data_IF_027187653586
#
_entry.id   IF_027187653586
#
_cell.length_a   1.000
_cell.length_b   1.000
_cell.length_c   1.000
_cell.angle_alpha   90.00
_cell.angle_beta   90.00
_cell.angle_gamma   90.00
#
_symmetry.space_group_name_H-M   'P 1'
#
loop_
_entity.id
_entity.type
_entity.pdbx_description
1 polymer ?
#
# COMPACT_ATOMS: atom_id res chain seq x y z
N UNK A 1 0.02 11.15 14.66
CA UNK A 1 0.87 11.64 13.60
C UNK A 1 1.99 12.15 13.86
N UNK A 2 2.69 12.78 14.46
CA UNK A 2 3.99 12.97 14.60
C UNK A 2 4.81 11.98 15.08
N UNK A 3 4.51 10.66 15.28
CA UNK A 3 4.80 9.62 15.28
C UNK A 3 5.02 8.35 14.48
N UNK A 4 4.17 8.73 13.21
CA UNK A 4 4.64 8.11 11.89
C UNK A 4 5.76 8.45 11.05
N UNK A 5 5.97 9.98 11.38
CA UNK A 5 7.26 9.77 10.82
C UNK A 5 8.24 8.93 10.85
N UNK A 6 8.38 8.90 12.30
CA UNK A 6 9.65 7.98 12.92
C UNK A 6 10.00 6.90 12.82
N UNK A 7 8.99 6.19 12.37
CA UNK A 7 8.69 4.60 11.75
C UNK A 7 9.27 4.34 10.42
N UNK A 8 8.63 4.85 9.25
CA UNK A 8 9.15 5.08 8.37
C UNK A 8 10.67 5.63 7.76
N UNK A 9 11.20 4.39 6.85
CA UNK A 9 12.45 4.79 6.39
C UNK A 9 12.16 5.60 5.01
N UNK A 10 11.90 7.03 5.17
CA UNK A 10 11.71 7.93 3.76
C UNK A 10 12.78 7.88 3.03
N UNK A 11 14.20 7.72 3.11
CA UNK A 11 15.33 7.72 2.30
C UNK A 11 14.77 6.32 1.36
N UNK A 12 14.92 5.10 1.77
CA UNK A 12 14.74 4.05 1.27
C UNK A 12 13.35 4.16 0.29
N UNK A 13 11.92 4.72 0.80
CA UNK A 13 11.09 5.35 -0.11
C UNK A 13 11.01 5.70 -1.39
N UNK A 14 12.03 7.04 -1.24
CA UNK A 14 12.36 7.70 -1.87
C UNK A 14 13.16 7.10 -3.16
N UNK A 15 14.34 6.49 -2.69
CA UNK A 15 15.29 5.96 -3.85
C UNK A 15 14.17 4.86 -4.47
N UNK A 16 13.98 3.94 -3.71
CA UNK A 16 13.17 3.03 -4.54
C UNK A 16 11.81 3.65 -5.40
N UNK A 17 11.30 4.65 -5.30
CA UNK A 17 10.16 5.58 -5.97
C UNK A 17 10.85 5.78 -7.04
N UNK A 18 11.68 6.43 -6.69
CA UNK A 18 12.64 7.25 -7.88
C UNK A 18 13.18 6.34 -9.05
N UNK A 19 13.49 5.09 -8.73
CA UNK A 19 14.82 3.65 -9.53
C UNK A 19 12.74 3.31 -9.85
N UNK A 20 12.08 3.41 -9.58
CA UNK A 20 10.44 2.17 -10.10
C UNK A 20 10.13 3.59 -11.25
N UNK A 21 10.38 5.07 -10.74
CA UNK A 21 9.86 5.97 -12.02
C UNK A 21 10.79 5.64 -13.14
N UNK A 22 11.80 5.78 -13.09
CA UNK A 22 13.02 5.76 -14.00
C UNK A 22 13.13 4.80 -14.81
N UNK A 23 12.84 3.47 -14.17
CA UNK A 23 12.30 2.30 -14.86
C UNK A 23 10.75 2.23 -15.64
N UNK A 24 10.02 2.97 -15.14
CA UNK A 24 8.39 3.26 -15.47
C UNK A 24 8.72 3.91 -17.26
N UNK A 25 9.55 5.00 -17.12
CA UNK A 25 9.88 6.04 -17.95
C UNK A 25 10.30 4.91 -19.42
N UNK A 26 11.73 4.05 -18.57
CA UNK A 26 12.10 3.53 -19.86
C UNK A 26 11.43 2.67 -20.03
N UNK A 27 10.49 1.48 -19.98
CA UNK A 27 9.72 1.15 -19.99
C UNK A 27 8.40 1.00 -20.76
N UNK A 28 8.43 2.75 -20.70
CA UNK A 28 6.64 3.27 -21.38
C UNK A 28 6.87 2.92 -22.63
N UNK A 29 7.87 3.09 -23.74
CA UNK A 29 8.24 3.01 -25.52
C UNK A 29 8.03 1.50 -25.32
N UNK A 30 8.71 0.73 -24.45
CA UNK A 30 8.67 -1.25 -24.99
C UNK A 30 8.07 -2.10 -24.52
N UNK A 31 7.29 -1.81 -23.38
CA UNK A 31 5.90 -3.13 -23.19
C UNK A 31 5.19 -1.92 -21.89
N UNK A 32 4.22 -1.49 -22.77
CA UNK A 32 2.99 -0.17 -21.95
C UNK A 32 1.84 -1.42 -20.83
N UNK A 33 2.19 -2.43 -20.90
CA UNK A 33 1.40 -3.55 -20.06
C UNK A 33 2.71 -3.36 -18.86
N UNK A 34 3.76 -3.59 -18.89
CA UNK A 34 4.61 -3.35 -17.73
C UNK A 34 5.16 -2.39 -17.01
N UNK A 35 5.06 -1.43 -17.43
CA UNK A 35 5.32 0.32 -17.44
C UNK A 35 3.97 0.60 -16.50
N UNK A 36 2.58 -0.40 -17.00
CA UNK A 36 1.30 -0.28 -15.73
C UNK A 36 1.84 -0.90 -14.66
N UNK A 37 1.77 -2.18 -14.93
CA UNK A 37 2.42 -2.81 -13.52
C UNK A 37 3.31 -2.03 -12.73
N UNK A 38 4.29 -1.30 -13.28
CA UNK A 38 5.48 -0.47 -12.61
C UNK A 38 4.81 0.56 -11.73
N UNK A 39 3.83 1.14 -12.55
CA UNK A 39 2.95 2.08 -12.05
C UNK A 39 2.27 1.81 -10.60
N UNK A 40 1.78 0.30 -10.97
CA UNK A 40 0.46 -0.05 -9.53
C UNK A 40 1.33 -0.37 -8.80
N UNK A 41 2.56 -0.86 -8.52
CA UNK A 41 3.43 -0.71 -7.88
C UNK A 41 4.09 0.02 -6.93
N UNK A 42 4.15 1.32 -7.58
CA UNK A 42 4.39 2.71 -6.95
C UNK A 42 3.54 2.68 -6.20
N UNK A 43 1.84 2.79 -7.11
CA UNK A 43 1.16 3.60 -5.71
C UNK A 43 0.36 2.67 -4.36
N UNK A 44 0.68 1.33 -5.02
CA UNK A 44 0.62 0.16 -3.90
C UNK A 44 1.54 0.68 -2.40
N UNK A 45 2.49 0.37 -2.99
CA UNK A 45 3.94 0.82 -1.93
C UNK A 45 3.04 2.25 -1.24
N UNK A 46 2.72 3.21 -2.04
CA UNK A 46 2.65 4.40 -1.27
C UNK A 46 1.66 4.48 -0.36
N UNK A 47 0.24 3.33 -0.77
CA UNK A 47 -1.00 3.70 -0.13
C UNK A 47 -0.58 2.95 0.85
N UNK A 48 0.31 1.69 1.05
CA UNK A 48 0.40 0.74 2.50
C UNK A 48 1.04 1.23 3.30
N UNK A 49 2.18 2.39 2.69
CA UNK A 49 3.07 2.76 3.80
C UNK A 49 2.00 3.48 4.97
N UNK A 50 1.31 4.36 5.31
CA UNK A 50 0.61 4.67 6.17
C UNK A 50 -0.01 3.68 7.44
N UNK A 51 -1.10 2.83 6.29
CA UNK A 51 -1.45 1.51 7.31
C UNK A 51 -0.14 0.84 8.25
N UNK A 52 1.15 0.83 8.03
CA UNK A 52 2.41 0.17 8.49
C UNK A 52 3.07 0.67 9.32
N UNK A 53 2.55 2.15 9.42
CA UNK A 53 3.02 3.45 10.39
C UNK A 53 1.86 3.40 11.80
N UNK A 54 0.57 2.26 11.55
CA UNK A 54 -0.32 3.29 12.69
C UNK A 54 -0.66 1.76 13.21
N UNK A 55 -0.01 1.23 14.59
CA UNK A 55 -1.00 0.20 15.32
C UNK A 55 -2.53 0.04 15.37
N UNK A 56 -3.23 1.36 15.34
CA UNK A 56 -4.45 1.71 15.88
C UNK A 56 -5.60 1.09 14.96
N UNK A 57 -6.26 0.60 15.72
CA UNK A 57 -7.50 0.22 15.25
C UNK A 57 -8.75 0.97 14.63
N UNK A 58 -8.61 2.43 14.97
CA UNK A 58 -9.46 3.23 14.89
C UNK A 58 -8.48 4.24 13.59
N UNK A 59 -7.67 3.71 12.98
CA UNK A 59 -7.30 4.31 11.73
C UNK A 59 -7.54 3.47 10.74
N UNK A 60 -9.02 3.15 10.47
CA UNK A 60 -9.15 2.55 9.12
C UNK A 60 -8.93 3.36 8.03
N UNK A 61 -9.46 4.61 7.87
CA UNK A 61 -9.14 5.32 6.88
C UNK A 61 -7.70 5.21 6.05
N UNK A 62 -6.84 4.96 7.21
CA UNK A 62 -5.13 4.73 6.59
C UNK A 62 -5.08 3.18 5.98
N UNK A 63 -6.04 2.32 6.18
CA UNK A 63 -5.92 1.47 5.58
C UNK A 63 -6.20 1.50 4.04
N UNK A 64 -6.11 2.44 3.55
CA UNK A 64 -6.31 2.25 2.22
C UNK A 64 -5.66 1.76 1.02
N UNK A 65 -5.87 0.41 1.12
CA UNK A 65 -4.92 -0.67 0.38
C UNK A 65 -5.28 -0.68 -0.47
N UNK A 66 -4.18 0.21 -1.97
CA UNK A 66 -4.33 -0.66 -3.27
C UNK A 66 -3.61 -2.29 -3.82
N UNK A 67 -3.51 -2.65 -3.15
CA UNK A 67 -1.95 -3.77 -3.28
C UNK A 67 -3.18 -5.22 -3.79
N UNK A 68 -4.47 -5.06 -2.82
CA UNK A 68 -5.34 -6.08 -2.87
C UNK A 68 -6.21 -5.45 -4.52
N UNK A 69 -6.23 -4.56 -4.54
CA UNK A 69 -7.15 -4.19 -5.88
C UNK A 69 -6.47 -4.45 -6.77
N UNK A 70 -5.08 -3.92 -6.89
CA UNK A 70 -4.36 -4.08 -8.11
C UNK A 70 -3.65 -5.30 -8.44
N UNK A 71 -3.36 -6.32 -7.23
CA UNK A 71 -2.97 -7.77 -7.62
C UNK A 71 -4.36 -8.53 -8.38
N UNK A 72 -5.47 -8.04 -8.04
CA UNK A 72 -6.50 -8.97 -8.33
C UNK A 72 -6.57 -8.09 -10.31
N UNK A 73 -6.68 -7.06 -10.09
CA UNK A 73 -6.68 -6.23 -11.64
C UNK A 73 -5.53 -7.28 -12.42
N UNK A 74 -4.22 -7.14 -11.94
CA UNK A 74 -2.97 -7.88 -12.69
C UNK A 74 -3.61 -8.97 -12.90
N UNK A 75 -4.11 -9.91 -12.18
CA UNK A 75 -4.28 -11.68 -11.80
C UNK A 75 -5.67 -12.00 -13.25
N UNK A 76 -6.59 -10.85 -12.84
CA UNK A 76 -7.66 -10.81 -14.53
C UNK A 76 -6.80 -10.79 -15.97
N UNK A 77 -5.96 -9.97 -15.88
CA UNK A 77 -5.58 -9.26 -17.42
C UNK A 77 -4.18 -10.24 -17.56
N UNK A 78 -3.16 -10.20 -16.57
CA UNK A 78 -1.98 -10.40 -17.29
C UNK A 78 -1.61 -12.24 -16.63
N UNK A 79 -1.96 -12.77 -15.51
CA UNK A 79 -2.06 -14.06 -15.03
C UNK A 79 -1.92 -14.05 -13.34
N UNK A 80 -2.20 -14.88 -13.01
CA UNK A 80 -2.32 -15.36 -11.69
C UNK A 80 -0.74 -15.54 -10.97
N UNK A 81 0.12 -15.78 -11.63
CA UNK A 81 1.50 -15.58 -11.53
C UNK A 81 2.44 -14.40 -11.04
N UNK A 82 1.82 -13.59 -12.40
CA UNK A 82 2.35 -12.24 -12.12
C UNK A 82 2.03 -10.92 -11.02
N UNK A 83 0.75 -11.38 -10.81
CA UNK A 83 -0.15 -11.00 -9.54
C UNK A 83 0.19 -11.34 -8.55
N UNK A 84 0.46 -13.06 -8.06
CA UNK A 84 1.29 -13.26 -7.01
C UNK A 84 2.49 -12.73 -7.01
N UNK A 85 3.58 -12.65 -7.81
CA UNK A 85 5.01 -11.77 -7.70
C UNK A 85 5.03 -10.42 -7.36
N UNK A 86 4.20 -10.03 -8.08
CA UNK A 86 3.52 -8.61 -7.93
C UNK A 86 3.35 -8.19 -6.08
N UNK A 87 2.53 -8.74 -5.65
CA UNK A 87 1.87 -9.03 -4.84
C UNK A 87 2.82 -9.38 -3.24
N UNK A 88 3.81 -9.89 -3.88
CA UNK A 88 4.80 -10.56 -3.15
C UNK A 88 5.66 -9.16 -2.56
N UNK A 89 6.70 -8.81 -4.04
CA UNK A 89 7.21 -7.35 -3.95
C UNK A 89 6.67 -6.47 -3.09
N UNK A 90 4.98 -5.80 -3.35
CA UNK A 90 4.45 -4.97 -2.80
C UNK A 90 4.48 -5.13 -1.64
N UNK A 91 4.06 -6.46 -0.63
CA UNK A 91 4.15 -6.06 0.53
C UNK A 91 4.82 -6.43 1.09
N UNK A 92 6.32 -7.54 0.71
CA UNK A 92 7.67 -7.48 1.26
C UNK A 92 8.49 -5.63 1.41
N UNK A 93 8.24 -5.30 0.06
CA UNK A 93 9.08 -3.74 -0.14
C UNK A 93 8.17 -2.97 1.09
N UNK A 94 6.98 -2.88 1.13
CA UNK A 94 6.51 -2.12 1.88
C UNK A 94 6.66 -2.31 3.45
N UNK A 95 7.05 -3.21 3.56
CA UNK A 95 6.84 -3.89 5.20
C UNK A 95 8.81 -3.21 5.29
N UNK A 96 9.32 -3.47 4.39
CA UNK A 96 10.51 -2.61 4.73
C UNK A 96 10.97 -1.19 5.29
N UNK A 97 10.12 -0.91 4.42
CA UNK A 97 10.03 0.76 4.09
C UNK A 97 9.64 1.37 5.50
N UNK A 98 8.40 0.14 5.83
CA UNK A 98 7.24 0.73 7.05
C UNK A 98 8.08 0.28 8.51
N UNK A 99 7.25 0.20 9.50
CA UNK A 99 7.65 0.13 10.73
C UNK A 99 7.97 -1.45 11.02
N UNK A 100 8.85 -1.97 12.42
CA UNK A 100 9.40 -3.15 12.58
C UNK A 100 7.92 -3.80 13.17
N UNK A 101 6.88 -3.92 12.86
CA UNK A 101 6.05 -4.79 13.47
C UNK A 101 6.07 -6.11 12.60
N UNK A 102 5.30 -7.29 13.30
CA UNK A 102 5.32 -8.19 13.56
C UNK A 102 5.74 -8.78 12.18
N UNK A 103 6.88 -9.08 11.67
CA UNK A 103 7.16 -9.99 10.43
C UNK A 103 6.52 -11.20 9.80
N UNK A 104 5.96 -12.16 11.13
CA UNK A 104 5.02 -13.37 10.98
C UNK A 104 3.73 -12.65 10.54
N UNK A 105 3.23 -12.01 10.68
CA UNK A 105 2.03 -11.44 10.36
C UNK A 105 2.13 -11.13 8.89
N UNK A 106 3.28 -10.00 8.48
CA UNK A 106 3.47 -10.04 7.14
C UNK A 106 3.76 -10.92 6.20
N UNK A 107 4.66 -12.00 6.78
CA UNK A 107 4.25 -13.15 5.92
C UNK A 107 3.14 -13.90 5.63
N UNK A 108 2.43 -14.04 6.40
CA UNK A 108 1.18 -14.84 6.48
C UNK A 108 -0.33 -14.18 5.36
N UNK A 109 -0.05 -12.95 5.56
CA UNK A 109 -0.49 -11.96 4.17
C UNK A 109 0.00 -12.14 2.85
N UNK A 110 1.23 -11.51 2.93
CA UNK A 110 2.20 -12.06 2.03
C UNK A 110 1.53 -13.39 1.03
N UNK A 111 1.80 -14.28 2.18
CA UNK A 111 1.53 -15.98 1.02
C UNK A 111 -0.15 -15.91 0.82
N UNK A 112 -1.13 -15.67 1.79
CA UNK A 112 -2.44 -15.42 1.45
C UNK A 112 -2.90 -14.91 0.64
N UNK A 113 -2.51 -13.23 0.19
CA UNK A 113 -2.47 -12.51 -0.91
C UNK A 113 -1.84 -13.67 -2.60
N UNK A 114 -0.66 -13.83 -2.38
CA UNK A 114 -0.25 -14.58 -2.93
C UNK A 114 -0.81 -15.91 -3.75
N UNK A 115 -1.34 -16.79 -2.69
CA UNK A 115 -1.82 -17.90 -3.24
C UNK A 115 -3.30 -17.75 -3.38
N UNK A 116 -4.37 -16.33 -3.30
CA UNK A 116 -5.19 -15.65 -3.55
C UNK A 116 -5.31 -15.59 -5.15
N UNK A 117 -4.54 -14.53 -5.05
CA UNK A 117 -4.10 -14.25 -6.85
C UNK A 117 -3.56 -15.53 -7.95
N UNK A 118 -3.13 -16.46 -7.52
CA UNK A 118 -3.31 -18.08 -8.31
C UNK A 118 -4.73 -18.59 -8.52
N UNK A 119 -5.33 -17.58 -7.94
CA UNK A 119 -7.02 -18.79 -7.88
C UNK A 119 -8.21 -17.74 -8.73
N UNK A 120 -7.54 -15.89 -8.42
CA UNK A 120 -8.07 -15.58 -9.06
C UNK A 120 -8.63 -15.18 -10.65
N UNK A 121 -7.69 -15.70 -11.59
CA UNK A 121 -8.24 -16.07 -12.89
C UNK A 121 -9.42 -16.97 -12.88
N UNK A 122 -8.93 -17.94 -12.52
CA UNK A 122 -10.29 -18.89 -12.34
C UNK A 122 -11.91 -18.12 -11.82
N UNK A 123 -11.93 -17.84 -10.56
CA UNK A 123 -12.50 -17.24 -9.86
C UNK A 123 -13.25 -16.13 -10.88
N UNK A 124 -12.64 -14.96 -11.78
CA UNK A 124 -12.92 -14.02 -12.97
C UNK A 124 -13.67 -14.69 -14.08
N UNK A 125 -13.06 -15.63 -14.38
CA UNK A 125 -13.80 -16.67 -15.44
C UNK A 125 -15.27 -17.35 -15.18
N UNK A 126 -15.39 -17.74 -13.80
CA UNK A 126 -16.65 -17.95 -13.37
C UNK A 126 -17.86 -16.95 -13.35
N UNK A 127 -17.11 -15.92 -12.70
CA UNK A 127 -18.36 -14.63 -12.55
C UNK A 127 -18.32 -13.19 -13.52
N UNK A 128 -17.24 -13.32 -14.17
CA UNK A 128 -17.26 -12.47 -15.39
C UNK A 128 -17.49 -10.78 -14.97
N UNK A 129 -17.34 -10.29 -13.53
CA UNK A 129 -17.83 -9.39 -12.45
C UNK A 129 -16.52 -8.83 -12.02
N UNK A 130 -16.08 -7.37 -12.17
CA UNK A 130 -15.02 -7.35 -11.33
C UNK A 130 -15.09 -7.21 -10.21
N UNK A 131 -16.48 -6.98 -9.53
CA UNK A 131 -17.00 -6.47 -7.92
C UNK A 131 -17.59 -7.81 -7.41
N UNK A 132 -17.92 -8.68 -8.04
CA UNK A 132 -18.05 -10.22 -7.42
C UNK A 132 -16.80 -10.83 -6.96
N UNK A 133 -15.52 -10.02 -8.46
CA UNK A 133 -14.24 -11.12 -8.08
C UNK A 133 -13.93 -10.45 -7.14
N UNK A 134 -13.76 -9.23 -7.04
CA UNK A 134 -13.49 -8.43 -5.47
C UNK A 134 -13.42 -9.09 -4.19
N UNK A 135 -14.89 -8.74 -4.09
CA UNK A 135 -15.75 -9.66 -3.10
C UNK A 135 -15.05 -10.78 -2.64
N UNK A 136 -15.36 -11.90 -3.60
CA UNK A 136 -14.49 -13.37 -3.41
C UNK A 136 -13.03 -12.95 -3.34
N UNK A 137 -12.73 -12.54 -3.41
CA UNK A 137 -11.06 -12.11 -3.80
C UNK A 137 -10.55 -12.52 -1.99
N UNK A 138 -11.42 -11.12 -1.13
CA UNK A 138 -11.70 -11.38 0.02
C UNK A 138 -12.38 -12.04 0.84
N UNK A 139 -12.80 -12.59 0.21
CA UNK A 139 -12.75 -14.05 1.20
C UNK A 139 -11.83 -15.29 1.25
N UNK A 140 -11.47 -15.53 0.29
CA UNK A 140 -10.50 -16.58 -0.93
C UNK A 140 -9.22 -16.50 0.30
N UNK A 141 -8.32 -15.12 0.12
CA UNK A 141 -7.37 -14.32 1.07
C UNK A 141 -7.74 -14.79 2.98
N UNK A 142 -9.03 -14.73 3.03
CA UNK A 142 -9.59 -14.59 4.46
C UNK A 142 -9.16 -16.20 4.77
N UNK A 143 -9.82 -17.12 3.79
CA UNK A 143 -9.89 -18.47 4.14
C UNK A 143 -8.25 -19.03 4.06
N UNK A 144 -7.53 -18.21 3.46
CA UNK A 144 -5.68 -18.85 3.53
C UNK A 144 -4.96 -18.17 5.31
N UNK A 145 -5.96 -17.29 5.61
CA UNK A 145 -5.57 -17.25 7.35
C UNK A 145 -5.83 -18.53 8.09
N UNK A 146 -6.72 -19.25 7.72
CA UNK A 146 -7.15 -20.21 8.96
C UNK A 146 -5.90 -21.23 8.89
N UNK A 147 -5.38 -22.02 7.62
CA UNK A 147 -4.69 -22.91 7.80
C UNK A 147 -3.17 -22.22 8.00
N UNK A 148 -2.98 -20.85 8.22
CA UNK A 148 -1.67 -20.22 8.13
C UNK A 148 -1.34 -19.64 10.04
N UNK A 149 -2.75 -19.53 10.28
CA UNK A 149 -2.77 -20.00 11.76
C UNK A 149 -2.13 -21.43 12.83
N UNK A 150 -2.43 -22.02 12.02
CA UNK A 150 -2.34 -23.35 12.28
C UNK A 150 -0.62 -23.75 12.16
N UNK A 151 -0.09 -23.01 11.25
CA UNK A 151 1.34 -23.41 10.61
C UNK A 151 2.18 -22.57 11.62
N UNK A 152 1.52 -21.30 12.07
CA UNK A 152 2.47 -20.12 12.31
C UNK A 152 1.89 -19.61 13.33
N UNK A 153 1.81 -19.69 14.60
CA UNK A 153 0.75 -18.90 15.51
C UNK A 153 1.54 -17.98 15.67
N UNK A 154 0.72 -16.46 15.79
CA UNK A 154 1.23 -15.35 15.78
C UNK A 154 0.58 -14.73 17.14
N UNK A 155 -0.61 -15.20 17.46
CA UNK A 155 -1.24 -14.68 18.60
C UNK A 155 -2.88 -16.10 18.98
N UNK A 156 -3.27 -15.76 19.96
CA UNK A 156 -4.24 -16.81 20.39
C UNK A 156 -5.07 -16.40 19.53
N UNK A 157 -5.89 -17.69 19.24
CA UNK A 157 -7.76 -17.84 18.87
C UNK A 157 -8.15 -17.07 19.09
N UNK A 158 -8.50 -16.70 19.92
CA UNK A 158 -9.62 -15.29 20.04
C UNK A 158 -9.00 -14.11 19.76
N UNK A 159 -8.05 -13.73 19.95
CA UNK A 159 -7.65 -12.77 19.36
C UNK A 159 -7.50 -12.99 17.43
N UNK A 160 -7.08 -13.87 17.24
CA UNK A 160 -6.96 -14.30 16.11
C UNK A 160 -8.50 -13.66 15.48
N UNK A 161 -9.62 -14.34 15.69
CA UNK A 161 -10.95 -14.17 14.93
C UNK A 161 -11.51 -12.44 15.22
N UNK A 162 -11.12 -12.31 16.46
CA UNK A 162 -11.63 -10.54 16.91
C UNK A 162 -10.80 -9.82 15.32
N UNK A 163 -9.38 -9.95 15.39
CA UNK A 163 -8.70 -9.40 14.50
C UNK A 163 -9.37 -9.77 12.39
N UNK A 164 -9.22 -11.21 12.13
CA UNK A 164 -10.00 -11.14 11.47
C UNK A 164 -10.89 -10.70 10.68
N UNK A 165 -11.95 -10.55 11.97
CA UNK A 165 -13.17 -10.22 11.37
C UNK A 165 -13.49 -8.53 11.23
N UNK A 166 -12.63 -7.56 12.28
CA UNK A 166 -12.56 -6.12 12.58
C UNK A 166 -11.99 -5.67 11.08
N UNK A 167 -10.55 -6.43 10.70
CA UNK A 167 -10.49 -6.22 9.55
C UNK A 167 -10.40 -6.51 7.92
N UNK A 168 -11.23 -7.56 8.13
CA UNK A 168 -11.44 -8.06 6.83
C UNK A 168 -12.86 -7.55 6.45
N UNK A 169 -14.03 -6.78 7.72
CA UNK A 169 -14.89 -6.35 7.28
C UNK A 169 -14.42 -4.76 6.27
N UNK A 170 -13.39 -4.61 7.21
CA UNK A 170 -12.90 -3.02 6.99
C UNK A 170 -12.48 -3.55 5.17
N UNK A 171 -11.69 -4.22 4.74
CA UNK A 171 -11.01 -4.07 3.59
C UNK A 171 -12.23 -4.87 2.73
N UNK A 172 -13.19 -5.50 2.95
CA UNK A 172 -14.50 -5.77 2.18
C UNK A 172 -14.80 -4.51 2.09
N UNK A 173 -14.88 -3.45 2.29
CA UNK A 173 -15.82 -2.33 2.37
C UNK A 173 -15.05 -1.63 1.05
N UNK A 174 -13.55 -1.36 1.87
CA UNK A 174 -13.13 -0.98 0.85
C UNK A 174 -12.67 -1.04 -0.81
N UNK A 175 -12.41 -2.41 -0.54
CA UNK A 175 -11.98 -3.29 -1.76
C UNK A 175 -13.40 -3.39 -2.62
N UNK A 176 -14.64 -3.35 -2.21
CA UNK A 176 -15.73 -3.20 -3.04
C UNK A 176 -15.93 -2.04 -3.36
N UNK A 177 -15.68 -0.82 -2.81
CA UNK A 177 -15.68 0.98 -3.30
C UNK A 177 -15.02 0.68 -4.43
N UNK A 178 -13.61 0.72 -4.24
CA UNK A 178 -12.65 0.50 -5.47
C UNK A 178 -13.09 0.20 -6.41
N UNK A 179 -13.54 -1.13 -6.60
CA UNK A 179 -14.00 -2.01 -7.36
C UNK A 179 -15.07 -1.46 -8.56
N UNK A 180 -16.00 -0.60 -7.78
CA UNK A 180 -17.32 -0.02 -8.37
C UNK A 180 -16.98 1.07 -8.89
N UNK A 181 -16.08 1.76 -8.23
CA UNK A 181 -15.89 3.28 -8.83
C UNK A 181 -14.81 3.12 -10.29
N UNK A 182 -13.81 2.26 -9.55
CA UNK A 182 -12.41 2.30 -10.41
C UNK A 182 -12.06 0.96 -11.38
N UNK A 183 -12.88 -0.13 -11.03
CA UNK A 183 -12.71 -1.23 -11.82
C UNK A 183 -12.80 -1.35 -13.21
N UNK A 184 -13.62 -0.30 -13.82
CA UNK A 184 -13.40 -1.04 -15.06
C UNK A 184 -12.51 0.33 -15.87
N UNK A 185 -12.08 1.16 -14.87
CA UNK A 185 -10.98 2.36 -15.67
C UNK A 185 -10.05 1.80 -15.70
N UNK A 186 -9.37 1.01 -14.74
CA UNK A 186 -7.97 -0.06 -14.10
C UNK A 186 -8.15 -1.11 -15.35
N UNK A 187 -9.47 -1.78 -15.44
CA UNK A 187 -9.34 -3.14 -15.97
C UNK A 187 -9.07 -2.68 -17.85
N UNK A 188 -9.68 -1.35 -17.90
CA UNK A 188 -9.49 -0.94 -19.89
C UNK A 188 -8.03 -0.46 -19.93
N UNK A 189 -7.67 0.34 -18.70
CA UNK A 189 -6.08 0.40 -18.52
C UNK A 189 -4.90 -0.56 -18.91
N UNK A 190 -4.93 -1.64 -18.57
CA UNK A 190 -4.22 -2.74 -18.58
C UNK A 190 -4.70 -3.47 -19.86
N UNK A 191 -5.76 -3.85 -20.55
CA UNK A 191 -6.22 -4.46 -21.40
C UNK A 191 -5.52 -2.92 -22.62
N UNK A 192 -5.59 -1.71 -22.58
CA UNK A 192 -5.42 -0.86 -23.77
C UNK A 192 -3.64 -0.53 -23.69
N UNK A 193 -3.18 -1.15 -22.39
CA UNK A 193 -1.89 -0.65 -22.06
C UNK A 193 -1.93 0.97 -21.75
N UNK A 194 -0.76 1.40 -21.22
CA UNK A 194 -0.49 2.96 -20.58
C UNK A 194 0.08 3.65 -22.44
N UNK A 195 -0.83 3.84 -23.24
CA UNK A 195 -0.84 4.74 -24.41
C UNK A 195 -0.25 5.90 -23.37
N UNK A 196 0.85 6.68 -23.94
CA UNK A 196 1.27 7.89 -23.16
C UNK A 196 0.19 8.70 -22.60
N UNK A 197 0.10 8.95 -21.81
CA UNK A 197 -1.46 9.54 -21.42
C UNK A 197 -0.87 10.84 -20.43
N UNK A 198 -0.70 11.39 -21.18
CA UNK A 198 -0.23 12.70 -20.29
C UNK A 198 -1.29 12.95 -19.36
N UNK A 199 -1.86 13.06 -18.63
CA UNK A 199 -3.48 12.61 -17.68
C UNK A 199 -2.82 12.14 -16.53
N UNK A 200 -2.25 10.59 -17.12
CA UNK A 200 -1.50 9.63 -15.96
C UNK A 200 -0.34 10.05 -15.39
N UNK A 201 0.41 11.00 -15.87
CA UNK A 201 1.50 10.89 -15.98
C UNK A 201 1.63 12.40 -14.94
N UNK A 202 0.35 13.53 -15.45
CA UNK A 202 0.59 14.76 -14.62
C UNK A 202 0.64 14.34 -13.22
N UNK A 203 -0.54 13.20 -12.74
CA UNK A 203 -1.44 13.05 -12.09
C UNK A 203 -0.11 12.11 -10.78
N UNK A 204 1.01 11.22 -11.36
CA UNK A 204 1.89 10.37 -10.75
C UNK A 204 3.18 12.00 -10.38
N UNK A 205 2.97 12.64 -11.69
CA UNK A 205 3.81 13.77 -11.44
C UNK A 205 3.72 14.83 -10.10
N UNK A 206 2.09 15.50 -10.19
CA UNK A 206 1.67 15.81 -8.81
C UNK A 206 1.73 15.33 -7.57
N UNK A 207 1.57 13.70 -7.88
CA UNK A 207 1.48 13.06 -6.58
C UNK A 207 2.80 13.51 -6.02
N UNK A 208 3.77 12.85 -6.98
CA UNK A 208 5.74 12.97 -5.93
C UNK A 208 5.53 14.48 -6.14
N UNK A 209 5.36 15.27 -6.81
CA UNK A 209 5.41 17.26 -6.63
C UNK A 209 4.60 17.34 -5.15
N UNK A 210 3.46 17.19 -4.98
CA UNK A 210 2.77 17.07 -3.69
C UNK A 210 3.23 16.74 -2.26
N UNK A 211 3.84 15.62 -2.75
CA UNK A 211 4.33 15.28 -1.87
C UNK A 211 6.07 15.49 -0.83
N UNK A 212 6.58 16.14 -1.96
CA UNK A 212 8.11 16.98 -2.02
C UNK A 212 7.85 17.74 -1.06
N UNK A 213 6.37 19.37 -1.68
CA UNK A 213 5.89 20.53 -1.35
C UNK A 213 5.89 19.68 0.61
N UNK A 214 4.68 18.89 0.84
CA UNK A 214 4.62 18.11 1.72
C UNK A 214 5.56 18.27 2.78
N UNK A 215 6.64 17.45 2.59
CA UNK A 215 7.76 17.19 3.35
C UNK A 215 8.62 18.46 3.36
N UNK A 216 8.69 19.30 2.68
CA UNK A 216 9.35 20.51 3.26
C UNK A 216 8.65 21.83 3.86
N UNK A 217 7.40 21.30 3.61
CA UNK A 217 6.51 22.06 4.93
C UNK A 217 6.49 21.81 6.04
N UNK A 218 6.71 20.57 6.31
CA UNK A 218 6.56 19.88 7.80
C UNK A 218 8.23 19.88 8.14
N UNK A 219 9.05 20.02 7.56
CA UNK A 219 10.65 20.10 8.11
C UNK A 219 10.59 21.34 8.61
N UNK A 220 9.92 22.60 7.56
CA UNK A 220 9.80 23.68 8.22
C UNK A 220 9.32 23.82 9.62
N UNK A 221 8.24 23.42 9.54
CA UNK A 221 7.48 23.07 11.25
C UNK A 221 8.05 23.40 12.33
N UNK A 222 8.78 22.16 12.26
CA UNK A 222 9.71 20.88 13.27
C UNK A 222 11.03 21.96 13.76
N UNK A 223 11.49 22.99 12.72
CA UNK A 223 12.89 23.37 12.80
C UNK A 223 12.45 24.75 13.87
N UNK A 224 11.31 25.70 13.16
CA UNK A 224 10.79 27.02 13.67
C UNK A 224 10.79 26.30 15.17
N UNK A 225 9.97 24.99 15.80
CA UNK A 225 9.34 25.00 17.37
C UNK A 225 10.56 24.48 17.96
N UNK A 226 12.01 23.86 17.21
CA UNK A 226 12.74 23.63 18.12
C UNK A 226 13.56 24.59 18.19
N UNK A 227 13.64 26.04 17.73
CA UNK A 227 14.07 27.69 17.98
C UNK A 227 13.91 28.29 18.58
N UNK A 228 12.15 27.99 19.03
CA UNK A 228 11.65 28.61 20.03
C UNK A 228 11.69 27.93 20.87
N UNK A 229 11.68 27.16 21.49
CA UNK A 229 11.88 26.18 22.63
C UNK A 229 13.36 26.58 22.90
N UNK A 230 14.57 26.49 21.85
CA UNK A 230 15.93 26.85 22.46
C UNK A 230 15.83 28.54 23.38
N UNK A 231 15.24 29.27 22.19
CA UNK A 231 14.49 30.75 23.25
C UNK A 231 14.38 30.79 24.02
N UNK A 232 13.05 29.88 25.02
CA UNK A 232 12.55 30.14 25.83
C UNK A 232 13.41 29.46 27.22
N UNK A 233 14.37 28.62 26.58
CA UNK A 233 15.04 27.73 27.53
C UNK A 233 15.92 29.04 28.00
N UNK A 234 17.00 29.61 27.02
CA UNK A 234 17.76 30.71 27.18
C UNK A 234 17.12 32.04 27.96
N UNK A 235 16.01 32.83 27.66
CA UNK A 235 15.51 33.37 28.55
C UNK A 235 15.12 33.14 30.31
N UNK A 236 14.70 31.99 30.00
CA UNK A 236 14.48 31.35 31.68
C UNK A 236 15.59 31.01 32.19
N UNK A 237 16.98 30.83 31.75
CA UNK A 237 18.28 30.74 32.27
C UNK A 237 18.35 32.39 32.81
N UNK A 238 18.11 32.98 32.16
CA UNK A 238 18.74 34.32 32.42
C UNK A 238 18.12 35.19 33.63
N UNK A 239 17.03 35.00 33.58
CA UNK A 239 15.59 35.41 35.03
C UNK A 239 16.25 34.75 36.75
N UNK A 240 17.21 33.33 36.35
CA UNK A 240 17.35 32.76 37.33
C UNK A 240 18.96 32.84 37.87
N UNK A 241 19.50 33.95 37.24
CA UNK A 241 21.00 34.63 37.38
C UNK A 241 20.76 35.77 38.01
N UNK A 242 19.65 36.45 38.54
CA UNK A 242 19.63 37.77 38.87
C UNK A 242 18.93 37.69 40.38
#
# INVERSE_FOLDING_TARGET
MRDLHKNIHWDLVKKTTISSYILLIIFLPLNPIWSTVLLFSIVAIWSRLPGMATPHIGDWILMLDLVDFFSMIIAINIGGVEAAIFSIIVNIGSKIMGEHGNWLLAIKDMIAVALTCMMIPYVHLITSNIQITMALFTVIRNLWFIPMQVLMPAVSWGKFWMLRIVWSSGLFVINNLYSRFFGEFFDGLLKTGVNFSWSLFLLVTSVLVGVGIYKKYFKKTTINQTNNTTQNMNTNNAYKMC
#
